data_IF_689321414224
#
_entry.id   IF_689321414224
#
_cell.length_a   1.000
_cell.length_b   1.000
_cell.length_c   1.000
_cell.angle_alpha   90.00
_cell.angle_beta   90.00
_cell.angle_gamma   90.00
#
_symmetry.space_group_name_H-M   'P 1'
#
loop_
_entity.id
_entity.type
_entity.pdbx_description
1 polymer ?
#
# COMPACT_ATOMS: atom_id res chain seq x y z
N UNK A 1 11.19 2.37 26.47
CA UNK A 1 10.58 3.38 26.05
C UNK A 1 8.85 2.96 26.31
N UNK A 2 8.18 3.92 26.66
CA UNK A 2 6.90 3.61 26.23
C UNK A 2 6.68 3.86 24.74
N UNK A 3 5.93 2.77 24.38
CA UNK A 3 5.34 3.29 22.97
C UNK A 3 4.49 4.37 22.41
N UNK A 4 4.83 5.04 21.75
CA UNK A 4 3.95 6.07 21.22
C UNK A 4 2.55 5.59 21.08
N UNK A 5 1.60 6.45 21.36
CA UNK A 5 0.23 6.12 20.50
C UNK A 5 -0.03 6.11 19.66
N UNK A 6 -0.72 4.50 18.55
CA UNK A 6 -0.62 5.16 17.54
C UNK A 6 -1.94 6.33 16.83
N UNK A 7 -1.22 7.38 16.03
CA UNK A 7 -1.64 8.12 15.23
C UNK A 7 -1.73 7.88 13.35
N UNK A 8 -2.68 8.30 13.48
CA UNK A 8 -3.44 8.96 11.92
C UNK A 8 -1.98 9.99 11.46
N UNK A 9 -1.27 9.35 10.35
CA UNK A 9 -0.10 10.27 9.50
C UNK A 9 0.51 10.18 8.43
N UNK A 10 0.24 11.50 7.71
CA UNK A 10 0.36 11.59 6.51
C UNK A 10 1.99 10.94 6.02
N UNK A 11 2.15 10.19 5.15
CA UNK A 11 3.62 9.48 4.58
C UNK A 11 3.85 9.70 3.48
N UNK A 12 4.89 10.57 2.86
CA UNK A 12 5.22 10.92 1.39
C UNK A 12 5.76 9.96 0.69
N UNK A 13 5.19 9.56 -0.23
CA UNK A 13 6.49 8.68 -1.09
C UNK A 13 6.64 8.94 -2.71
N UNK A 14 7.11 8.50 -3.44
CA UNK A 14 7.48 8.67 -4.68
C UNK A 14 8.22 7.31 -5.47
N UNK A 15 8.48 7.40 -6.75
CA UNK A 15 9.14 7.24 -7.52
C UNK A 15 10.48 7.41 -7.76
N UNK A 16 11.52 6.95 -7.76
CA UNK A 16 12.95 7.42 -7.83
C UNK A 16 13.33 8.40 -9.06
N UNK A 17 12.59 8.75 -10.10
CA UNK A 17 12.52 10.14 -10.81
C UNK A 17 11.25 11.26 -10.06
N UNK A 18 10.93 10.56 -9.19
CA UNK A 18 9.99 11.92 -8.77
C UNK A 18 9.04 12.28 -9.82
N UNK A 19 8.25 11.60 -10.91
CA UNK A 19 7.10 11.40 -11.84
C UNK A 19 6.10 10.95 -11.14
N UNK A 20 6.22 9.77 -10.85
CA UNK A 20 4.92 9.20 -9.43
C UNK A 20 4.96 9.79 -8.50
N UNK A 21 4.19 10.80 -7.49
CA UNK A 21 4.36 11.52 -6.25
C UNK A 21 2.79 10.48 -5.80
N UNK A 22 3.11 10.36 -4.68
CA UNK A 22 1.40 10.42 -3.54
C UNK A 22 1.84 10.58 -1.97
N UNK A 23 0.62 10.46 -1.03
CA UNK A 23 0.30 11.01 0.16
C UNK A 23 -0.24 9.00 0.49
N UNK A 24 0.09 9.09 1.22
CA UNK A 24 -0.70 7.88 1.84
C UNK A 24 -0.64 7.82 3.47
N UNK A 25 -2.20 8.22 4.30
CA UNK A 25 -1.90 8.15 5.45
C UNK A 25 -2.21 7.06 6.42
N UNK A 26 -0.81 6.59 7.11
CA UNK A 26 -0.92 5.53 7.58
C UNK A 26 -1.06 5.74 9.67
N UNK A 27 -1.63 5.14 9.82
CA UNK A 27 -1.75 4.60 11.55
C UNK A 27 -0.33 4.31 12.36
N UNK A 28 0.61 5.22 12.55
CA UNK A 28 1.62 4.76 13.49
C UNK A 28 2.16 5.20 14.42
N UNK A 29 2.73 4.81 15.48
CA UNK A 29 3.34 3.16 15.10
C UNK A 29 2.32 2.21 14.91
N UNK A 30 3.22 1.26 13.67
CA UNK A 30 2.23 0.20 12.95
C UNK A 30 1.12 -0.60 14.37
N UNK A 31 0.22 -0.81 14.85
CA UNK A 31 -0.75 -0.90 16.13
C UNK A 31 -0.88 -2.88 15.67
N UNK A 32 -0.42 -3.30 14.73
CA UNK A 32 -0.85 -4.53 14.92
C UNK A 32 0.06 -5.55 14.47
N UNK A 33 0.19 -6.91 14.91
CA UNK A 33 1.13 -7.94 15.44
C UNK A 33 0.67 -9.02 15.45
N UNK A 34 1.52 -10.37 15.62
CA UNK A 34 0.83 -11.92 15.50
C UNK A 34 -0.34 -11.86 17.16
N UNK A 35 -0.03 -11.23 17.68
CA UNK A 35 -0.75 -10.84 19.26
C UNK A 35 -2.09 -10.24 19.00
N UNK A 36 -2.22 -9.48 17.89
CA UNK A 36 -2.78 -8.27 17.78
C UNK A 36 -3.48 -8.36 15.88
N UNK A 37 -3.71 -9.12 15.66
CA UNK A 37 -3.78 -9.19 13.79
C UNK A 37 -4.63 -7.99 13.29
N UNK A 38 -4.53 -7.65 12.40
CA UNK A 38 -5.50 -6.52 11.41
C UNK A 38 -7.29 -7.37 11.73
N UNK A 39 -7.98 -6.52 11.69
CA UNK A 39 -9.53 -7.48 10.65
C UNK A 39 -9.71 -6.66 9.43
N UNK A 40 -10.59 -7.32 8.62
CA UNK A 40 -10.59 -7.04 7.29
C UNK A 40 -10.58 -6.05 6.83
N UNK A 41 -10.78 -4.45 7.42
CA UNK A 41 -11.01 -3.56 7.01
C UNK A 41 -10.15 -2.14 7.70
N UNK A 42 -9.38 -3.02 8.38
CA UNK A 42 -8.14 -2.22 8.95
C UNK A 42 -6.51 -1.79 8.74
N UNK A 43 -5.73 -1.26 8.49
CA UNK A 43 -4.65 -0.84 8.04
C UNK A 43 -3.68 -2.70 7.97
N UNK A 44 -3.03 -2.76 7.04
CA UNK A 44 -2.12 -3.88 6.95
C UNK A 44 -1.15 -4.09 6.12
N UNK A 45 -0.13 -4.48 7.13
CA UNK A 45 1.33 -4.91 6.51
C UNK A 45 1.96 -5.89 5.85
N UNK A 46 2.02 -6.16 4.78
CA UNK A 46 2.28 -8.14 4.31
C UNK A 46 2.86 -8.18 2.92
N UNK A 47 3.44 -9.42 3.47
CA UNK A 47 4.45 -9.80 1.70
C UNK A 47 3.30 -10.93 1.47
N UNK A 48 3.64 -11.18 -0.04
CA UNK A 48 2.70 -12.38 -0.33
C UNK A 48 4.32 -13.17 -1.13
N UNK A 49 3.79 -14.83 -1.19
CA UNK A 49 4.70 -15.25 -2.14
C UNK A 49 4.19 -15.42 -3.15
N UNK A 50 3.34 -15.27 -3.94
CA UNK A 50 2.71 -15.35 -5.07
C UNK A 50 3.83 -15.18 -6.18
N UNK A 51 3.71 -15.68 -7.56
CA UNK A 51 4.85 -14.99 -8.72
C UNK A 51 5.00 -13.87 -8.73
N UNK A 52 3.98 -12.87 -8.87
CA UNK A 52 4.14 -11.65 -9.23
C UNK A 52 4.24 -10.88 -8.18
N UNK A 53 4.00 -11.05 -6.39
CA UNK A 53 4.55 -10.66 -5.87
C UNK A 53 5.44 -10.81 -5.28
N UNK A 54 6.17 -11.80 -5.37
CA UNK A 54 7.51 -12.16 -5.05
C UNK A 54 8.69 -11.65 -6.14
N UNK A 55 8.32 -11.28 -7.40
CA UNK A 55 9.28 -11.23 -8.36
C UNK A 55 9.13 -9.33 -9.10
N UNK A 56 7.91 -9.24 -8.24
CA UNK A 56 8.20 -7.38 -7.79
C UNK A 56 9.02 -7.08 -6.74
N UNK A 57 9.10 -7.80 -5.88
CA UNK A 57 9.52 -7.49 -4.65
C UNK A 57 8.21 -6.53 -3.97
N UNK A 58 7.23 -6.94 -4.15
CA UNK A 58 5.71 -6.06 -3.38
C UNK A 58 6.22 -6.38 -1.59
N UNK A 59 6.29 -4.79 -1.31
CA UNK A 59 6.01 -4.23 0.60
C UNK A 59 4.49 -3.88 0.45
N UNK A 60 3.41 -5.24 0.57
CA UNK A 60 2.15 -4.39 0.43
C UNK A 60 1.98 -3.58 2.07
N UNK A 61 1.77 -2.06 1.95
CA UNK A 61 1.35 -1.62 2.71
C UNK A 61 0.02 -1.17 2.21
N UNK A 62 -1.16 -1.81 3.19
CA UNK A 62 -2.74 -1.47 2.98
C UNK A 62 -3.37 -0.57 4.13
N UNK A 63 -3.89 0.79 3.57
CA UNK A 63 -4.14 1.70 4.57
C UNK A 63 -5.79 1.57 4.78
N UNK A 64 -6.03 1.63 6.07
CA UNK A 64 -7.09 1.12 6.49
C UNK A 64 -8.47 1.97 6.26
N UNK A 65 -7.86 3.14 4.80
CA UNK A 65 -9.46 3.54 3.73
C UNK A 65 -8.93 4.09 3.03
N UNK A 66 -8.90 3.08 1.78
CA UNK A 66 -7.85 3.36 0.14
C UNK A 66 -8.52 4.61 -0.53
N UNK A 67 -9.96 5.24 -0.26
CA UNK A 67 -10.21 6.42 -0.82
C UNK A 67 -9.82 8.09 0.20
N UNK A 68 -9.71 7.50 1.48
CA UNK A 68 -9.72 8.85 2.24
C UNK A 68 -8.23 8.42 2.45
N UNK A 69 -6.88 7.84 3.21
CA UNK A 69 -5.83 7.19 3.27
C UNK A 69 -4.92 7.49 2.30
N UNK A 70 -5.20 7.44 0.85
CA UNK A 70 -4.49 7.46 -0.22
C UNK A 70 -4.79 8.89 -1.41
N UNK A 71 -3.94 9.47 -2.01
CA UNK A 71 -3.71 10.79 -2.88
C UNK A 71 -2.64 10.35 -3.62
N UNK A 72 -2.97 10.21 -5.11
CA UNK A 72 -1.73 10.52 -6.01
C UNK A 72 -1.77 11.52 -6.55
N UNK A 73 -0.54 12.28 -5.98
CA UNK A 73 -0.37 13.77 -6.28
C UNK A 73 0.11 14.17 -7.93
N UNK A 74 0.75 12.90 -8.29
CA UNK A 74 0.89 12.67 -10.37
C UNK A 74 1.70 11.77 -10.37
N UNK A 75 1.33 11.14 -11.59
CA UNK A 75 0.32 12.10 -12.29
C UNK A 75 -0.86 11.72 -12.03
N UNK A 76 -2.08 12.98 -12.84
CA UNK A 76 -3.34 12.58 -12.32
C UNK A 76 -4.23 11.85 -13.56
N UNK A 77 -3.61 11.19 -14.47
CA UNK A 77 -4.02 10.24 -14.81
C UNK A 77 -3.46 9.15 -15.37
N UNK A 78 -3.27 8.13 -13.98
CA UNK A 78 -2.21 6.42 -13.93
C UNK A 78 -2.59 6.08 -14.67
N UNK A 79 -3.85 5.78 -15.37
CA UNK A 79 -4.30 4.74 -16.60
C UNK A 79 -3.64 4.90 -18.08
N UNK A 80 -2.99 6.43 -18.16
CA UNK A 80 -2.58 6.74 -19.27
C UNK A 80 -1.25 7.31 -19.05
N UNK A 81 -0.89 7.79 -18.04
CA UNK A 81 0.74 8.27 -17.93
C UNK A 81 1.43 7.56 -16.95
N UNK A 82 0.95 6.12 -16.70
CA UNK A 82 1.85 5.28 -15.72
C UNK A 82 1.99 3.74 -16.18
N UNK A 83 2.84 3.09 -16.69
CA UNK A 83 2.64 1.51 -17.05
C UNK A 83 1.79 1.27 -15.92
N UNK A 84 1.13 -0.01 -16.29
CA UNK A 84 0.62 -0.97 -15.51
C UNK A 84 0.81 -2.45 -15.51
N UNK A 85 0.87 -3.60 -15.08
CA UNK A 85 1.20 -4.88 -15.18
C UNK A 85 -0.33 -5.23 -14.24
N UNK A 86 -0.97 -6.20 -15.25
CA UNK A 86 -2.18 -7.01 -14.57
C UNK A 86 -1.85 -8.64 -14.59
N UNK A 87 -2.42 -9.37 -14.04
CA UNK A 87 -2.22 -10.65 -13.73
C UNK A 87 -3.55 -11.43 -13.63
N UNK A 88 -3.54 -12.63 -13.59
CA UNK A 88 -4.19 -13.32 -13.01
C UNK A 88 -5.90 -13.45 -13.85
N UNK A 89 -7.16 -12.40 -12.76
CA UNK A 89 -8.38 -12.39 -13.31
C UNK A 89 -8.28 -11.11 -13.60
N UNK A 90 -7.34 -9.86 -13.60
CA UNK A 90 -6.95 -8.74 -14.23
C UNK A 90 -7.66 -7.74 -13.27
N UNK A 91 -7.82 -7.94 -12.36
CA UNK A 91 -8.66 -6.90 -10.96
C UNK A 91 -7.90 -5.94 -10.62
N UNK A 92 -6.35 -6.43 -10.69
CA UNK A 92 -5.35 -5.28 -9.68
C UNK A 92 -4.36 -4.74 -10.68
N UNK A 93 -4.30 -3.71 -10.87
CA UNK A 93 -2.94 -3.08 -11.77
C UNK A 93 -2.00 -2.73 -10.82
N UNK A 94 -0.85 -3.31 -11.21
CA UNK A 94 0.55 -2.88 -10.61
C UNK A 94 1.02 -1.43 -11.55
N UNK A 95 0.72 -0.80 -11.18
CA UNK A 95 1.44 0.51 -11.60
C UNK A 95 2.98 0.72 -11.10
N UNK A 96 3.85 0.87 -12.08
CA UNK A 96 5.01 1.95 -12.59
C UNK A 96 5.54 3.01 -13.08
N UNK A 97 6.21 3.61 -12.78
CA UNK A 97 7.07 4.40 -13.42
C UNK A 97 7.38 3.91 -14.57
N UNK A 98 7.35 4.91 -16.04
CA UNK A 98 7.49 3.99 -17.09
C UNK A 98 8.96 4.64 -17.42
N UNK A 99 9.13 5.66 -16.67
CA UNK A 99 11.09 6.53 -16.53
C UNK A 99 11.74 5.43 -15.87
N UNK A 100 11.54 5.13 -14.61
CA UNK A 100 12.79 4.30 -13.62
C UNK A 100 11.81 3.03 -13.30
N UNK A 101 10.61 2.27 -13.72
CA UNK A 101 10.81 1.27 -13.15
C UNK A 101 10.28 1.09 -11.45
N UNK A 102 10.33 1.99 -10.84
CA UNK A 102 9.49 1.56 -9.61
C UNK A 102 7.98 1.62 -9.34
N UNK A 103 7.87 0.71 -8.54
CA UNK A 103 6.66 0.19 -8.24
C UNK A 103 5.78 0.78 -7.12
N UNK A 104 5.00 1.71 -7.38
CA UNK A 104 4.88 2.74 -6.16
C UNK A 104 3.48 2.02 -5.45
N UNK A 105 2.64 1.76 -5.69
CA UNK A 105 0.91 1.14 -5.97
C UNK A 105 0.42 0.24 -6.90
N UNK A 106 -0.57 -0.48 -6.02
CA UNK A 106 -1.48 -1.34 -6.24
C UNK A 106 -2.67 -1.19 -6.22
N UNK A 107 -3.24 -0.80 -7.50
CA UNK A 107 -4.80 -0.67 -7.24
C UNK A 107 -5.77 -1.73 -8.24
N UNK A 108 -7.13 -1.76 -7.79
CA UNK A 108 -7.92 -1.88 -8.04
C UNK A 108 -9.49 -1.66 -8.02
N UNK A 109 -10.38 -1.63 -8.69
CA UNK A 109 -11.86 -0.42 -8.77
C UNK A 109 -11.31 0.49 -9.70
N UNK A 110 -12.25 1.61 -9.53
CA UNK A 110 -12.53 2.67 -10.26
C UNK A 110 -11.59 3.94 -9.72
N UNK A 111 -10.80 4.60 -10.31
CA UNK A 111 -10.36 5.99 -9.88
C UNK A 111 -10.97 7.38 -10.39
N UNK A 112 -10.75 8.23 -9.21
CA UNK A 112 -10.94 9.65 -9.78
C UNK A 112 -10.13 10.88 -9.73
N UNK A 113 -10.47 11.90 -10.34
CA UNK A 113 -9.64 13.15 -10.72
C UNK A 113 -10.29 13.69 -9.21
N UNK A 114 -9.91 14.75 -7.87
CA UNK A 114 -10.92 15.57 -7.33
C UNK A 114 -9.97 16.10 -6.81
N UNK A 115 -10.67 17.46 -6.30
CA UNK A 115 -9.90 18.73 -5.22
C UNK A 115 -10.18 18.81 -3.83
N UNK A 116 -8.77 18.10 -3.32
CA UNK A 116 -8.72 18.43 -2.10
C UNK A 116 -8.00 19.51 -1.55
N UNK A 117 -8.67 19.07 0.12
CA UNK A 117 -7.73 20.49 0.90
C UNK A 117 -6.48 19.45 1.79
N UNK A 118 -5.23 19.74 1.34
CA UNK A 118 -4.06 19.26 1.61
C UNK A 118 -3.60 19.97 2.94
N UNK A 119 -4.35 21.01 3.32
CA UNK A 119 -3.82 22.35 4.13
C UNK A 119 -3.35 21.29 5.62
N UNK A 120 -3.80 20.04 6.14
CA UNK A 120 -3.61 19.36 6.99
C UNK A 120 -2.34 17.98 6.95
N UNK A 121 -1.57 18.46 5.50
CA UNK A 121 -0.98 17.59 5.08
C UNK A 121 0.65 18.51 5.88
N UNK A 122 1.32 17.74 6.25
CA UNK A 122 2.46 18.18 6.88
C UNK A 122 3.96 18.72 5.97
N UNK A 123 3.59 19.16 4.92
CA UNK A 123 4.09 19.19 3.83
C UNK A 123 4.27 20.96 3.87
N UNK A 124 3.86 21.52 4.52
CA UNK A 124 3.34 23.25 4.65
C UNK A 124 2.85 23.62 3.54
N UNK A 125 2.77 23.12 2.55
CA UNK A 125 1.66 23.62 0.90
C UNK A 125 0.29 23.29 1.65
N UNK A 126 -0.07 24.98 1.64
CA UNK A 126 -1.36 25.23 1.84
C UNK A 126 -2.32 25.22 0.86
N UNK A 127 -3.65 24.86 0.97
CA UNK A 127 -4.60 25.18 0.24
C UNK A 127 -4.84 23.87 -0.77
N UNK A 128 -5.66 24.38 -1.35
CA UNK A 128 -6.53 22.93 -2.39
C UNK A 128 -5.75 22.58 -3.52
N UNK A 129 -5.48 21.35 -3.76
CA UNK A 129 -5.00 20.13 -4.87
C UNK A 129 -5.60 19.55 -5.62
N UNK A 130 -5.72 19.36 -7.00
CA UNK A 130 -5.83 18.22 -7.36
C UNK A 130 -5.35 16.98 -7.72
N UNK A 131 -5.96 15.87 -6.85
CA UNK A 131 -5.18 14.85 -6.71
C UNK A 131 -6.06 13.09 -7.67
N UNK A 132 -5.73 12.42 -7.65
CA UNK A 132 -6.19 11.08 -8.30
C UNK A 132 -6.13 10.48 -6.92
N UNK A 133 -7.75 9.64 -6.40
CA UNK A 133 -7.80 8.61 -5.48
C UNK A 133 -8.72 7.64 -6.17
N UNK A 134 -9.01 7.27 -5.16
CA UNK A 134 -10.16 5.85 -5.06
C UNK A 134 -11.21 6.22 -5.00
N UNK A 135 -12.48 5.77 -5.82
CA UNK A 135 -13.79 6.57 -6.08
C UNK A 135 -14.52 5.65 -5.03
N UNK A 136 -15.66 6.27 -4.19
CA UNK A 136 -16.28 5.27 -3.77
C UNK A 136 -18.04 4.66 -4.81
N UNK A 137 -18.55 3.85 -5.15
CA UNK A 137 -19.38 2.82 -5.49
C UNK A 137 -20.23 2.75 -5.27
N UNK A 138 -20.85 3.47 -4.43
CA UNK A 138 -22.28 3.18 -3.81
C UNK A 138 -22.40 2.51 -2.43
N UNK A 139 -23.51 1.81 -1.70
CA UNK A 139 -23.62 1.41 -0.51
C UNK A 139 -23.61 0.01 -0.95
N UNK A 140 -23.65 -0.48 -1.69
CA UNK A 140 -23.17 -2.00 -2.43
C UNK A 140 -21.59 -2.45 -2.60
N UNK A 141 -20.88 -2.41 -1.85
CA UNK A 141 -20.04 -3.40 -1.87
C UNK A 141 -19.43 -4.07 -2.46
N UNK A 142 -17.85 -3.00 -3.09
CA UNK A 142 -17.22 -3.18 -3.88
C UNK A 142 -16.25 -2.24 -3.07
N UNK A 143 -15.41 -2.68 -2.07
CA UNK A 143 -14.27 -1.34 -1.71
C UNK A 143 -13.37 -1.59 -2.19
N UNK A 144 -12.29 -0.46 -3.33
CA UNK A 144 -11.52 -0.35 -4.30
C UNK A 144 -10.17 -1.36 -3.29
N UNK A 145 -9.34 -2.14 -4.17
CA UNK A 145 -8.19 -2.54 -3.52
C UNK A 145 -6.88 -1.57 -3.86
N UNK A 146 -6.42 -0.93 -2.82
CA UNK A 146 -5.08 0.17 -2.65
C UNK A 146 -4.27 -0.66 -2.17
N UNK A 147 -2.65 -0.64 -2.58
CA UNK A 147 -1.27 -1.16 -1.18
C UNK A 147 -0.41 -0.28 -2.38
N UNK A 148 0.31 0.08 -1.14
CA UNK A 148 1.52 1.14 -1.40
C UNK A 148 2.57 0.05 -1.09
N UNK A 149 3.74 -0.13 -2.54
CA UNK A 149 4.98 -0.55 -2.05
C UNK A 149 5.92 0.08 -0.99
N UNK A 150 5.98 -0.19 0.08
CA UNK A 150 6.50 0.25 1.68
C UNK A 150 8.21 0.75 1.46
N UNK A 151 8.69 0.74 0.25
CA UNK A 151 9.94 0.67 -0.02
C UNK A 151 9.77 2.09 -0.99
N UNK A 152 8.91 2.39 -1.40
CA UNK A 152 8.25 3.89 -2.17
C UNK A 152 8.13 4.81 -1.27
N UNK A 153 7.79 4.80 0.09
CA UNK A 153 7.55 5.45 0.87
C UNK A 153 8.93 5.55 1.44
N UNK A 154 8.58 7.55 1.50
CA UNK A 154 10.05 8.46 2.00
C UNK A 154 10.42 8.22 3.37
N UNK A 155 11.42 7.94 3.81
CA UNK A 155 12.35 7.21 4.99
C UNK A 155 11.75 8.35 6.12
N UNK A 156 11.49 7.55 6.82
CA UNK A 156 10.95 8.08 8.21
C UNK A 156 11.65 7.42 9.67
N UNK A 157 11.72 7.97 10.73
CA UNK A 157 12.26 7.32 12.08
C UNK A 157 11.20 6.14 12.89
N UNK A 158 9.57 6.57 12.71
CA UNK A 158 8.63 6.10 12.82
C UNK A 158 7.84 5.19 11.60
N UNK A 159 8.53 4.53 10.63
CA UNK A 159 8.33 3.48 9.90
C UNK A 159 9.65 2.73 9.00
N UNK A 160 9.64 1.95 9.76
CA UNK A 160 11.31 1.67 9.02
C UNK A 160 10.92 0.06 8.58
N UNK A 161 10.92 -0.23 7.44
CA UNK A 161 10.57 -1.85 6.76
C UNK A 161 10.96 -3.10 7.59
N UNK A 162 12.33 -2.65 8.19
CA UNK A 162 13.19 -3.70 8.70
C UNK A 162 12.81 -3.90 10.03
N UNK A 163 12.25 -3.17 11.18
CA UNK A 163 11.99 -2.73 12.33
C UNK A 163 10.51 -3.35 12.63
N UNK A 164 9.59 -3.23 11.17
CA UNK A 164 8.20 -3.89 11.45
C UNK A 164 8.43 -5.69 10.94
N UNK A 165 9.68 -5.83 10.66
CA UNK A 165 9.88 -7.21 9.89
C UNK A 165 10.54 -7.80 11.56
N UNK A 166 11.38 -7.34 11.59
CA UNK A 166 12.60 -8.03 13.21
C UNK A 166 11.45 -7.96 14.34
N UNK A 167 10.43 -7.05 14.27
CA UNK A 167 9.24 -7.00 15.71
C UNK A 167 8.41 -7.50 14.76
N UNK A 168 7.82 -8.67 13.72
CA UNK A 168 7.13 -9.54 13.36
C UNK A 168 5.45 -8.98 13.70
N UNK A 169 5.65 -7.38 12.65
CA UNK A 169 4.71 -6.66 12.63
C UNK A 169 4.26 -7.13 10.99
N UNK A 170 4.92 -8.07 10.46
CA UNK A 170 4.46 -8.18 8.77
C UNK A 170 4.25 -9.13 8.54
N UNK A 171 2.74 -9.52 7.97
CA UNK A 171 1.63 -10.68 7.66
C UNK A 171 3.04 -11.21 6.44
N UNK A 172 2.71 -12.81 6.14
CA UNK A 172 3.10 -13.76 5.41
C UNK A 172 2.13 -14.34 4.90
N UNK A 173 1.52 -13.84 3.92
CA UNK A 173 0.87 -14.98 2.87
C UNK A 173 1.44 -15.83 1.97
N UNK A 174 0.49 -16.88 2.10
CA UNK A 174 0.67 -18.15 1.14
C UNK A 174 -0.69 -18.08 -0.03
N UNK A 175 -0.26 -17.47 -1.00
CA UNK A 175 -0.63 -17.29 -2.86
C UNK A 175 0.12 -18.13 -3.88
N UNK A 176 0.55 -18.83 -2.85
CA UNK A 176 1.80 -19.76 -4.05
C UNK A 176 0.95 -21.30 -3.92
N UNK A 177 0.11 -21.82 -2.52
CA UNK A 177 0.43 -23.22 -2.66
C UNK A 177 -1.25 -23.45 -3.73
N UNK A 178 -1.24 -24.76 -4.41
CA UNK A 178 -1.77 -25.24 -5.50
C UNK A 178 -3.63 -25.01 -5.81
N UNK A 179 -3.86 -24.93 -6.01
CA UNK A 179 -5.66 -24.87 -5.43
C UNK A 179 -6.38 -25.73 -5.06
N UNK A 180 -5.46 -27.14 -4.95
CA UNK A 180 -5.95 -28.02 -4.59
C UNK A 180 -5.88 -28.65 -2.75
N UNK A 181 -4.66 -27.31 -2.82
CA UNK A 181 -4.22 -27.80 -0.86
C UNK A 181 -4.75 -26.32 -0.84
N UNK A 182 -5.09 -26.55 0.94
CA UNK A 182 -5.85 -25.73 1.72
C UNK A 182 -4.84 -24.29 2.01
N UNK A 183 -4.37 -23.17 1.50
CA UNK A 183 -4.46 -21.89 2.00
C UNK A 183 -4.06 -21.97 3.38
N UNK A 184 -2.47 -21.68 3.14
CA UNK A 184 -2.19 -22.03 4.80
C UNK A 184 -2.47 -19.90 5.26
N UNK A 185 -2.57 -20.35 6.75
CA UNK A 185 -2.94 -19.24 7.56
C UNK A 185 -1.52 -18.37 7.45
N UNK A 186 -1.80 -17.00 7.29
CA UNK A 186 -0.58 -15.98 7.43
C UNK A 186 0.28 -16.28 8.80
N UNK A 187 1.33 -16.26 8.10
CA UNK A 187 2.58 -16.44 9.37
C UNK A 187 3.08 -14.62 9.58
N UNK A 188 4.18 -14.87 10.98
CA UNK A 188 4.67 -13.71 11.65
C UNK A 188 5.82 -13.29 11.67
N UNK A 189 6.44 -14.83 11.85
CA UNK A 189 7.58 -15.19 12.00
C UNK A 189 8.93 -14.97 10.61
N UNK A 190 7.65 -15.69 9.38
CA UNK A 190 8.85 -15.48 8.52
C UNK A 190 8.07 -16.16 7.36
N UNK A 191 8.70 -15.69 5.77
CA UNK A 191 8.04 -15.92 4.68
C UNK A 191 7.56 -17.73 4.56
N UNK A 192 6.44 -17.50 3.95
CA UNK A 192 5.96 -19.11 3.36
C UNK A 192 7.42 -19.44 2.32
N UNK A 193 7.52 -20.83 1.80
CA UNK A 193 8.23 -21.20 1.28
C UNK A 193 8.52 -20.26 -0.44
N UNK A 194 8.90 -20.20 -1.21
CA UNK A 194 9.01 -19.39 -1.87
C UNK A 194 8.73 -17.84 -1.87
N UNK A 195 9.08 -17.35 -0.67
CA UNK A 195 8.60 -16.30 -0.30
C UNK A 195 9.78 -15.00 -0.12
N UNK A 196 9.54 -13.70 0.27
CA UNK A 196 11.02 -13.19 0.91
C UNK A 196 10.57 -12.34 1.78
N UNK A 197 11.61 -12.15 2.39
CA UNK A 197 11.80 -11.30 3.66
C UNK A 197 11.76 -9.54 3.41
#
# INVERSE_FOLDING_TARGET
MAEAEPKRQACHGSCHCGLTQYIVFLTLPHPFSSSHPPQPIQQEVYRCNCSTCYKMNMFHVHPANPRDDFMLLSPLDPDHELSAYQCNDKERKFYFCPKCGVRCFTFGGVGQTDVVDITELADGKKGKREVWRAKWIGENDTRPYLSVNGTTIDSREDFDLRVLTEEKRVQYFDDRSEPEEKKKEARWDRPHYGGSY
#
